data_IF_713472252136
#
_entry.id   IF_713472252136
#
_cell.length_a   1.000
_cell.length_b   1.000
_cell.length_c   1.000
_cell.angle_alpha   90.00
_cell.angle_beta   90.00
_cell.angle_gamma   90.00
#
_symmetry.space_group_name_H-M   'P 1'
#
loop_
_entity.id
_entity.type
_entity.pdbx_description
1 polymer ?
#
# COMPACT_ATOMS: atom_id res chain seq x y z
N UNK A 1 28.01 -0.90 -23.29
CA UNK A 1 27.30 -0.28 -24.07
C UNK A 1 28.30 1.39 -24.83
N UNK A 2 28.69 1.58 -24.18
CA UNK A 2 29.79 2.48 -24.81
C UNK A 2 30.69 2.06 -25.77
N UNK A 3 31.25 0.90 -25.76
CA UNK A 3 31.96 -0.18 -26.52
C UNK A 3 31.49 0.09 -27.77
N UNK A 4 29.92 -0.04 -27.71
CA UNK A 4 29.26 -0.31 -28.92
C UNK A 4 28.81 1.27 -29.44
N UNK A 5 28.41 2.27 -28.75
CA UNK A 5 28.19 3.36 -29.26
C UNK A 5 29.15 4.82 -28.27
N UNK A 6 30.50 4.42 -28.43
CA UNK A 6 30.91 5.71 -28.24
C UNK A 6 30.79 7.20 -27.84
N UNK A 7 29.69 7.60 -28.51
CA UNK A 7 29.65 8.27 -28.92
C UNK A 7 28.14 9.33 -27.70
N UNK A 8 27.20 7.83 -27.25
CA UNK A 8 26.06 7.77 -26.24
C UNK A 8 26.13 8.55 -25.43
N UNK A 9 25.84 10.04 -25.32
CA UNK A 9 25.56 10.93 -24.35
C UNK A 9 24.76 10.73 -22.78
N UNK A 10 23.42 9.83 -23.20
CA UNK A 10 22.66 8.96 -22.05
C UNK A 10 23.33 8.03 -21.36
N UNK A 11 24.30 7.64 -21.85
CA UNK A 11 25.21 6.37 -21.36
C UNK A 11 26.30 6.76 -20.41
N UNK A 12 26.92 8.35 -21.55
CA UNK A 12 28.27 9.02 -20.24
C UNK A 12 27.26 9.35 -18.98
N UNK A 13 26.21 10.27 -19.05
CA UNK A 13 25.67 11.03 -17.92
C UNK A 13 25.61 9.77 -16.98
N UNK A 14 25.08 8.92 -17.40
CA UNK A 14 24.86 7.42 -16.15
C UNK A 14 26.18 7.30 -15.85
N UNK A 15 26.57 7.15 -16.18
CA UNK A 15 28.65 6.59 -15.94
C UNK A 15 29.07 7.83 -15.35
N UNK A 16 28.71 8.66 -15.18
CA UNK A 16 28.94 9.94 -14.43
C UNK A 16 28.19 10.12 -13.33
N UNK A 17 26.69 9.58 -13.14
CA UNK A 17 25.92 9.81 -11.67
C UNK A 17 26.36 8.52 -11.01
N UNK A 18 26.60 7.25 -11.54
CA UNK A 18 26.68 5.97 -10.41
C UNK A 18 28.32 6.27 -9.96
N UNK A 19 29.02 6.93 -10.80
CA UNK A 19 30.52 7.33 -10.17
C UNK A 19 30.32 8.35 -9.35
N UNK A 20 29.10 8.97 -8.46
CA UNK A 20 28.86 10.30 -7.92
C UNK A 20 28.22 9.70 -6.62
N UNK A 21 27.11 8.43 -6.72
CA UNK A 21 26.84 7.38 -5.89
C UNK A 21 25.41 7.79 -5.77
N UNK A 22 24.64 8.68 -7.11
CA UNK A 22 23.73 9.39 -7.20
C UNK A 22 22.94 8.49 -8.07
N UNK A 23 21.76 7.44 -6.62
CA UNK A 23 20.81 6.38 -7.43
C UNK A 23 20.13 7.26 -9.27
N UNK A 24 19.97 6.18 -9.83
CA UNK A 24 19.14 6.63 -10.78
C UNK A 24 18.07 6.25 -10.85
N UNK A 25 16.78 7.15 -11.42
CA UNK A 25 15.25 7.08 -11.10
C UNK A 25 14.81 5.36 -11.30
N UNK A 26 14.25 4.66 -11.14
CA UNK A 26 13.75 3.53 -11.67
C UNK A 26 12.89 3.37 -12.66
N UNK A 27 11.82 4.64 -12.90
CA UNK A 27 11.24 4.79 -13.67
C UNK A 27 12.01 6.18 -14.54
N UNK A 28 11.91 6.23 -16.25
CA UNK A 28 11.95 7.46 -17.00
C UNK A 28 10.79 7.90 -17.23
N UNK A 29 9.87 7.79 -17.55
CA UNK A 29 8.66 8.21 -17.38
C UNK A 29 7.30 8.77 -15.52
N UNK A 30 7.13 9.73 -15.76
CA UNK A 30 6.30 9.85 -14.50
C UNK A 30 5.11 8.79 -14.35
N UNK A 31 4.64 9.11 -13.24
CA UNK A 31 3.96 8.04 -12.41
C UNK A 31 2.41 8.63 -13.23
N UNK A 32 2.05 9.60 -13.54
CA UNK A 32 1.01 9.01 -14.66
C UNK A 32 0.78 8.86 -15.78
N UNK A 33 2.08 9.20 -16.46
CA UNK A 33 2.33 8.26 -17.82
C UNK A 33 1.96 7.31 -17.69
N UNK A 34 3.05 6.68 -16.84
CA UNK A 34 2.94 5.04 -16.53
C UNK A 34 1.60 4.32 -16.11
N UNK A 35 0.87 5.39 -15.20
CA UNK A 35 -0.53 4.89 -15.40
C UNK A 35 -1.35 5.18 -16.54
N UNK A 36 -1.37 5.89 -17.25
CA UNK A 36 -1.87 6.12 -18.10
C UNK A 36 -1.77 4.79 -19.59
N UNK A 37 -0.36 4.97 -19.66
CA UNK A 37 0.02 3.43 -20.08
C UNK A 37 -0.53 2.28 -20.21
N UNK A 38 -0.07 2.11 -18.85
CA UNK A 38 -1.02 0.49 -18.22
C UNK A 38 -2.16 0.66 -18.13
N UNK A 39 -3.36 1.24 -18.05
CA UNK A 39 -4.48 1.12 -18.42
C UNK A 39 -5.05 0.89 -19.79
N UNK A 40 -3.70 1.10 -21.03
CA UNK A 40 -4.36 1.56 -21.94
C UNK A 40 -3.72 -0.50 -22.53
N UNK A 41 -2.58 -0.56 -21.99
CA UNK A 41 -1.96 -2.03 -22.41
C UNK A 41 -3.16 -3.20 -21.45
N UNK A 42 -3.26 -3.12 -20.27
CA UNK A 42 -4.88 -3.76 -19.53
C UNK A 42 -6.09 -4.01 -20.32
N UNK A 43 -6.52 -2.66 -20.78
CA UNK A 43 -7.87 -2.67 -21.59
C UNK A 43 -7.26 -3.76 -23.31
N UNK A 44 -6.41 -4.17 -23.33
CA UNK A 44 -6.03 -4.76 -24.52
C UNK A 44 -6.00 -6.11 -24.03
N UNK A 45 -5.71 -6.71 -22.50
CA UNK A 45 -5.04 -8.04 -22.12
C UNK A 45 -6.05 -8.50 -21.22
N UNK A 46 -7.70 -7.49 -20.57
CA UNK A 46 -7.96 -8.29 -19.87
C UNK A 46 -9.18 -9.03 -20.23
N UNK A 47 -9.44 -9.11 -21.34
CA UNK A 47 -10.36 -10.41 -21.97
C UNK A 47 -9.74 -11.86 -21.98
N UNK A 48 -7.96 -12.16 -22.35
CA UNK A 48 -7.42 -12.80 -22.32
C UNK A 48 -7.55 -13.65 -21.20
N UNK A 49 -7.08 -12.27 -20.17
CA UNK A 49 -6.92 -12.63 -18.39
C UNK A 49 -7.99 -13.64 -17.99
N UNK A 50 -9.37 -12.57 -17.91
CA UNK A 50 -10.55 -13.29 -17.54
C UNK A 50 -10.95 -14.81 -18.42
N UNK A 51 -10.46 -14.88 -19.91
CA UNK A 51 -10.67 -16.01 -20.00
C UNK A 51 -10.01 -17.40 -19.42
N UNK A 52 -8.44 -17.24 -19.09
CA UNK A 52 -7.47 -17.81 -18.69
C UNK A 52 -7.91 -18.08 -16.95
N UNK A 53 -9.09 -16.80 -15.89
CA UNK A 53 -8.97 -17.08 -14.75
C UNK A 53 -10.63 -18.19 -15.00
N UNK A 54 -11.20 -18.41 -16.33
CA UNK A 54 -12.40 -19.22 -16.47
C UNK A 54 -12.10 -20.55 -16.24
N UNK A 55 -11.28 -20.64 -17.42
CA UNK A 55 -10.19 -21.77 -17.88
C UNK A 55 -9.96 -22.46 -16.59
N UNK A 56 -9.21 -22.13 -15.88
CA UNK A 56 -8.49 -22.25 -14.92
C UNK A 56 -9.94 -22.86 -13.64
N UNK A 57 -10.24 -24.07 -13.64
CA UNK A 57 -11.46 -24.50 -12.86
C UNK A 57 -10.50 -25.17 -11.72
N UNK A 58 -9.39 -25.56 -12.04
CA UNK A 58 -8.53 -26.52 -10.95
C UNK A 58 -7.59 -25.67 -9.83
N UNK A 59 -7.42 -24.43 -10.34
CA UNK A 59 -6.31 -23.07 -9.79
C UNK A 59 -5.06 -23.88 -10.12
N UNK A 60 -4.86 -24.15 -11.07
CA UNK A 60 -3.62 -25.03 -11.57
C UNK A 60 -2.63 -23.98 -12.34
N UNK A 61 -2.92 -22.91 -12.61
CA UNK A 61 -2.76 -21.64 -13.61
C UNK A 61 -2.36 -20.33 -12.89
N UNK A 62 -2.61 -20.51 -11.59
CA UNK A 62 -2.77 -19.61 -10.99
C UNK A 62 -1.43 -18.26 -10.71
N UNK A 63 -0.45 -19.61 -10.67
CA UNK A 63 1.31 -19.03 -10.29
C UNK A 63 1.27 -18.31 -12.19
N UNK A 64 0.82 -18.59 -12.60
CA UNK A 64 1.06 -17.89 -14.15
C UNK A 64 0.41 -16.93 -14.67
N UNK A 65 -0.83 -16.57 -14.10
CA UNK A 65 -2.00 -15.54 -13.96
C UNK A 65 -0.75 -14.12 -13.02
N UNK A 66 -0.57 -14.83 -11.74
CA UNK A 66 -0.01 -13.59 -10.70
C UNK A 66 1.51 -13.27 -11.65
N UNK A 67 2.17 -14.41 -12.14
CA UNK A 67 3.33 -13.31 -12.75
C UNK A 67 2.89 -13.07 -13.45
N UNK A 68 2.20 -12.78 -14.60
CA UNK A 68 2.13 -12.26 -15.85
C UNK A 68 1.13 -10.72 -15.25
N UNK A 69 0.15 -10.69 -14.32
CA UNK A 69 -0.50 -9.26 -13.59
C UNK A 69 1.01 -8.44 -12.98
N UNK A 70 1.99 -9.21 -12.01
CA UNK A 70 2.95 -8.74 -11.42
C UNK A 70 3.82 -8.48 -12.56
N UNK A 71 4.35 -8.58 -13.70
CA UNK A 71 4.89 -8.60 -14.78
C UNK A 71 4.42 -7.03 -15.30
N UNK A 72 3.27 -6.67 -15.64
CA UNK A 72 2.68 -5.62 -16.06
C UNK A 72 2.70 -4.63 -14.67
N UNK A 73 2.35 -5.08 -13.73
CA UNK A 73 2.32 -3.91 -12.74
C UNK A 73 3.63 -3.39 -12.53
N UNK A 74 4.90 -3.90 -12.59
CA UNK A 74 6.34 -3.48 -12.40
C UNK A 74 6.51 -2.63 -13.40
N UNK A 75 5.56 -2.20 -14.61
CA UNK A 75 5.55 -1.20 -15.37
C UNK A 75 5.31 0.21 -14.81
N UNK A 76 4.68 0.33 -13.52
CA UNK A 76 4.03 1.41 -12.86
C UNK A 76 4.53 1.51 -11.64
N UNK A 77 4.77 0.35 -10.71
CA UNK A 77 5.45 0.50 -9.33
C UNK A 77 6.55 -0.65 -9.40
N UNK A 78 7.47 0.26 -8.43
CA UNK A 78 8.59 -0.80 -8.11
C UNK A 78 8.20 -1.78 -7.37
N UNK A 79 7.51 -1.76 -6.52
CA UNK A 79 7.31 -3.36 -5.98
C UNK A 79 5.32 -3.07 -5.19
N UNK A 80 5.03 -3.75 -5.61
CA UNK A 80 3.50 -4.01 -5.86
C UNK A 80 2.84 -5.28 -5.26
N UNK A 81 2.07 -5.17 -3.89
CA UNK A 81 1.08 -6.85 -3.47
C UNK A 81 -0.18 -6.72 -3.89
N UNK A 82 -1.00 -7.42 -5.01
CA UNK A 82 -1.59 -7.48 -4.77
C UNK A 82 -2.58 -8.94 -5.07
N UNK A 83 -4.21 -9.32 -5.00
CA UNK A 83 -4.86 -10.30 -5.17
C UNK A 83 -5.64 -10.57 -6.05
N UNK A 84 -6.09 -11.11 -7.37
CA UNK A 84 -7.03 -11.10 -8.09
C UNK A 84 -8.06 -12.32 -7.36
N UNK A 85 -9.01 -11.92 -7.87
CA UNK A 85 -10.04 -12.86 -8.08
C UNK A 85 -11.49 -12.67 -8.89
N UNK A 86 -12.86 -13.51 -8.08
CA UNK A 86 -13.88 -13.38 -8.61
C UNK A 86 -15.31 -13.33 -7.81
N UNK A 87 -15.81 -12.00 -7.76
CA UNK A 87 -17.22 -12.43 -6.44
C UNK A 87 -18.27 -12.90 -6.92
N UNK A 88 -18.23 -13.65 -8.01
CA UNK A 88 -19.42 -13.88 -8.39
C UNK A 88 -20.35 -13.42 -9.81
N UNK A 89 -19.76 -11.87 -9.68
CA UNK A 89 -20.16 -11.20 -10.94
C UNK A 89 -19.29 -10.12 -11.38
N UNK A 90 -18.04 -10.32 -10.65
CA UNK A 90 -17.05 -9.38 -11.89
C UNK A 90 -15.91 -9.85 -11.40
N UNK A 91 -14.79 -9.97 -12.09
CA UNK A 91 -13.53 -9.98 -11.35
C UNK A 91 -13.02 -9.27 -10.52
N UNK A 92 -11.53 -9.05 -9.94
CA UNK A 92 -11.43 -8.47 -8.63
C UNK A 92 -9.81 -8.01 -8.61
N UNK A 93 -9.37 -7.15 -8.80
CA UNK A 93 -7.81 -6.94 -8.55
C UNK A 93 -7.64 -6.34 -7.25
N UNK A 94 -7.25 -6.34 -6.52
CA UNK A 94 -7.18 -5.65 -5.58
C UNK A 94 -5.72 -5.50 -4.99
N UNK A 95 -5.35 -4.08 -5.42
CA UNK A 95 -3.99 -3.88 -5.14
C UNK A 95 -3.91 -3.50 -3.30
N UNK A 96 -2.79 -3.77 -2.55
CA UNK A 96 -2.72 -3.61 -1.36
C UNK A 96 -1.31 -2.88 -0.90
N UNK A 97 -1.94 -1.76 -0.04
CA UNK A 97 -0.75 -1.07 0.11
C UNK A 97 0.78 -1.12 1.08
N UNK A 98 -0.40 -2.73 1.80
CA UNK A 98 0.49 -2.83 3.03
C UNK A 98 1.28 -2.13 3.98
N UNK A 99 0.23 -1.09 4.33
CA UNK A 99 0.12 0.20 5.80
C UNK A 99 1.10 1.20 4.82
N UNK A 100 1.52 1.15 4.03
CA UNK A 100 2.37 2.25 3.18
C UNK A 100 1.40 3.38 3.04
N UNK A 101 1.37 4.44 3.36
CA UNK A 101 0.60 5.60 3.37
C UNK A 101 1.02 6.04 2.38
N UNK A 102 2.26 6.29 2.22
CA UNK A 102 2.59 6.81 0.20
C UNK A 102 2.36 5.98 -0.68
N UNK A 103 2.34 4.61 -0.79
CA UNK A 103 1.73 3.70 -1.71
C UNK A 103 0.09 3.87 -2.17
N UNK A 104 -0.49 3.83 -0.82
CA UNK A 104 -2.46 3.92 -0.65
C UNK A 104 -2.75 5.03 -1.25
N UNK A 105 -2.10 6.33 -1.99
CA UNK A 105 -1.92 7.72 -2.60
C UNK A 105 -2.06 7.30 -3.98
N UNK A 106 -0.75 6.51 -4.01
CA UNK A 106 -0.40 6.10 -5.60
C UNK A 106 -1.71 5.24 -6.05
N UNK A 107 -1.89 4.13 -5.26
CA UNK A 107 -2.54 3.10 -5.66
C UNK A 107 -4.53 3.80 -5.55
N UNK A 108 -4.67 4.49 -4.79
CA UNK A 108 -5.83 5.54 -5.74
C UNK A 108 -5.92 6.35 -6.85
N UNK A 109 -4.96 6.77 -6.82
CA UNK A 109 -4.71 7.43 -7.99
C UNK A 109 -4.80 6.88 -9.27
N UNK A 110 -4.08 5.58 -9.15
CA UNK A 110 -4.36 4.37 -10.49
C UNK A 110 -5.65 4.04 -10.44
N UNK A 111 -5.91 3.93 -9.69
CA UNK A 111 -7.35 3.08 -8.99
C UNK A 111 -8.55 4.13 -10.20
N UNK A 112 -7.87 5.28 -9.87
CA UNK A 112 -9.46 6.39 -10.80
C UNK A 112 -9.18 6.36 -12.23
N UNK A 113 -7.73 6.00 -12.58
CA UNK A 113 -7.84 6.07 -13.95
C UNK A 113 -7.78 4.21 -14.71
N UNK A 114 -8.65 3.82 -14.09
CA UNK A 114 -9.58 2.73 -15.00
C UNK A 114 -10.06 3.31 -15.74
N UNK A 115 -10.52 2.70 -17.09
CA UNK A 115 -11.45 3.03 -18.02
C UNK A 115 -12.72 2.30 -17.65
N UNK A 116 -13.75 3.16 -18.48
CA UNK A 116 -15.30 2.64 -18.42
C UNK A 116 -15.31 1.30 -18.65
N UNK A 117 -15.06 0.75 -19.82
CA UNK A 117 -14.61 -0.43 -20.37
C UNK A 117 -14.49 -1.62 -19.07
N UNK A 118 -12.69 -1.18 -18.60
CA UNK A 118 -12.11 -2.22 -17.79
C UNK A 118 -13.39 -2.61 -16.56
N UNK A 119 -13.69 -1.74 -15.95
CA UNK A 119 -15.06 -1.53 -14.74
C UNK A 119 -16.13 -2.14 -15.25
N UNK A 120 -16.67 -2.18 -16.79
CA UNK A 120 -17.43 -3.41 -16.81
C UNK A 120 -17.24 -4.91 -16.02
N UNK A 121 -15.89 -5.11 -16.35
CA UNK A 121 -15.77 -6.48 -16.13
C UNK A 121 -15.08 -6.57 -14.98
N UNK A 122 -14.38 -5.82 -14.37
CA UNK A 122 -13.79 -5.80 -13.11
C UNK A 122 -13.95 -4.65 -12.37
N UNK A 123 -13.43 -5.01 -10.85
CA UNK A 123 -13.64 -3.96 -9.76
C UNK A 123 -11.75 -4.05 -9.43
N UNK A 124 -11.94 -2.56 -9.40
CA UNK A 124 -10.41 -2.11 -9.19
C UNK A 124 -10.31 -1.94 -7.44
N UNK A 125 -10.14 -2.42 -6.75
CA UNK A 125 -10.37 -2.24 -5.42
C UNK A 125 -8.94 -1.58 -4.68
N UNK A 126 -8.42 -0.91 -3.54
CA UNK A 126 -7.90 -0.29 -2.98
C UNK A 126 -7.58 -0.53 -1.98
N UNK A 127 -6.74 -1.56 -1.24
CA UNK A 127 -6.93 -1.83 0.43
C UNK A 127 -7.56 -3.43 0.16
N UNK A 128 -7.23 -4.75 1.06
CA UNK A 128 -7.89 -6.32 1.29
C UNK A 128 -8.92 -5.83 1.95
N UNK A 129 -10.21 -6.51 1.36
CA UNK A 129 -11.40 -6.12 1.49
C UNK A 129 -11.96 -7.21 3.18
N UNK A 130 -12.56 -6.47 4.17
CA UNK A 130 -12.69 -7.76 4.76
C UNK A 130 -13.95 -8.75 4.92
N UNK A 131 -13.59 -10.03 5.39
CA UNK A 131 -13.49 -11.53 4.57
C UNK A 131 -14.93 -12.20 5.64
N UNK A 132 -15.79 -12.46 5.12
CA UNK A 132 -17.16 -13.33 5.84
C UNK A 132 -16.15 -14.55 6.57
N UNK A 133 -15.56 -15.19 5.62
CA UNK A 133 -14.96 -16.65 6.22
C UNK A 133 -13.18 -16.14 6.16
N UNK A 134 -12.99 -15.62 7.59
CA UNK A 134 -11.60 -14.99 8.12
C UNK A 134 -10.45 -16.66 7.90
N UNK A 135 -10.06 -16.54 7.70
CA UNK A 135 -9.15 -17.61 7.68
C UNK A 135 -7.75 -17.57 6.74
N UNK A 136 -6.41 -18.05 7.24
CA UNK A 136 -5.42 -17.94 6.33
C UNK A 136 -4.89 -18.98 6.79
N UNK A 137 -4.86 -19.67 4.76
CA UNK A 137 -4.14 -21.02 4.71
C UNK A 137 -2.24 -21.19 4.45
N UNK A 138 -1.08 -21.68 4.37
CA UNK A 138 -0.22 -21.13 3.72
C UNK A 138 0.21 -22.74 2.98
N UNK A 139 0.90 -22.68 1.61
CA UNK A 139 1.30 -23.66 1.03
C UNK A 139 2.04 -24.94 2.37
N UNK A 140 2.74 -24.29 2.98
CA UNK A 140 3.34 -25.43 3.81
C UNK A 140 2.26 -26.04 4.85
N UNK A 141 0.84 -25.95 4.89
CA UNK A 141 0.02 -26.46 5.78
C UNK A 141 -0.45 -25.75 6.80
N UNK A 142 0.11 -24.36 7.09
CA UNK A 142 -0.53 -23.65 8.29
C UNK A 142 -1.82 -23.10 8.06
N UNK A 143 -2.58 -23.32 9.09
CA UNK A 143 -4.05 -22.81 8.74
C UNK A 143 -5.02 -22.60 10.45
N UNK A 144 -5.17 -20.92 10.03
CA UNK A 144 -5.06 -19.83 11.17
C UNK A 144 -6.51 -19.45 10.92
N UNK A 145 -7.38 -19.14 11.59
CA UNK A 145 -8.84 -18.07 11.82
C UNK A 145 -8.34 -16.98 12.89
N UNK A 146 -9.77 -16.19 12.65
CA UNK A 146 -9.71 -15.09 13.54
C UNK A 146 -10.03 -15.51 14.86
N UNK A 147 -11.09 -16.31 15.07
CA UNK A 147 -10.75 -17.21 16.23
C UNK A 147 -9.98 -17.83 17.10
N UNK A 148 -9.08 -18.41 16.11
CA UNK A 148 -7.87 -18.77 16.60
C UNK A 148 -6.79 -17.76 17.56
N UNK A 149 -7.29 -16.97 17.46
CA UNK A 149 -6.15 -15.44 17.68
C UNK A 149 -7.05 -14.84 19.31
N UNK A 150 -5.94 -14.91 20.03
CA UNK A 150 -6.47 -13.71 21.41
C UNK A 150 -5.78 -12.51 20.68
N UNK A 151 -6.71 -11.44 21.20
CA UNK A 151 -6.03 -9.77 21.40
C UNK A 151 -6.46 -8.84 22.22
N UNK A 152 -5.57 -8.27 22.92
CA UNK A 152 -6.12 -7.29 23.43
C UNK A 152 -5.49 -5.82 22.85
N UNK A 153 -6.59 -5.00 23.08
CA UNK A 153 -7.01 -3.89 22.62
C UNK A 153 -6.77 -2.55 23.44
N UNK A 154 -5.20 -1.89 23.29
CA UNK A 154 -5.26 -0.92 23.93
C UNK A 154 -5.30 0.63 23.63
N UNK A 155 -5.97 1.65 23.95
CA UNK A 155 -5.91 2.89 23.07
C UNK A 155 -4.67 4.04 23.84
N UNK A 156 -4.34 4.23 22.40
CA UNK A 156 -2.78 4.71 22.50
C UNK A 156 -3.29 6.21 21.67
N UNK A 157 -4.02 6.87 21.99
CA UNK A 157 -4.74 8.23 21.23
C UNK A 157 -6.20 8.52 20.68
N UNK A 158 -6.55 9.67 20.31
CA UNK A 158 -8.03 9.52 20.13
C UNK A 158 -8.09 9.01 18.49
N UNK A 159 -9.04 7.68 18.80
CA UNK A 159 -9.06 6.93 17.74
C UNK A 159 -8.18 5.62 17.33
N UNK A 160 -7.15 5.56 18.05
CA UNK A 160 -5.77 4.68 18.00
C UNK A 160 -5.57 4.03 18.58
N UNK A 161 -5.02 2.52 18.30
CA UNK A 161 -5.14 1.42 19.13
C UNK A 161 -4.05 0.70 18.93
N UNK A 162 -3.53 0.07 19.96
CA UNK A 162 -1.89 -1.17 19.74
C UNK A 162 -3.00 -2.23 20.10
N UNK A 163 -2.45 -3.24 19.30
CA UNK A 163 -2.74 -4.60 19.68
C UNK A 163 -1.55 -5.85 19.95
N UNK A 164 -2.41 -6.32 20.79
CA UNK A 164 -1.30 -7.20 21.62
C UNK A 164 -2.01 -8.16 20.93
N UNK A 165 -0.61 -9.32 20.79
CA UNK A 165 -2.02 -10.84 19.97
C UNK A 165 -1.14 -12.08 20.00
N UNK A 166 -2.08 -13.18 20.47
CA UNK A 166 -1.46 -14.59 20.77
C UNK A 166 -2.26 -15.09 19.83
N UNK A 167 -1.41 -16.46 19.33
CA UNK A 167 -2.03 -17.46 18.60
C UNK A 167 -1.33 -18.99 18.94
N UNK A 168 -1.71 -19.84 19.81
CA UNK A 168 -1.18 -20.87 20.15
C UNK A 168 -0.65 -21.73 18.66
N UNK A 169 -1.23 -21.56 18.10
CA UNK A 169 -0.83 -22.18 16.60
C UNK A 169 0.27 -21.84 16.26
N UNK A 170 0.31 -20.89 15.93
CA UNK A 170 2.01 -20.33 15.65
C UNK A 170 3.01 -19.88 16.49
N UNK A 171 2.97 -20.37 18.06
CA UNK A 171 3.96 -20.33 18.67
C UNK A 171 5.42 -21.15 18.02
N UNK A 172 5.00 -21.90 17.72
CA UNK A 172 6.58 -23.46 17.07
C UNK A 172 7.11 -22.09 15.85
N UNK A 173 6.06 -21.70 15.10
CA UNK A 173 6.52 -21.22 13.95
C UNK A 173 7.43 -19.96 14.11
N UNK A 174 6.74 -19.13 15.29
CA UNK A 174 7.04 -17.75 16.34
C UNK A 174 8.57 -18.00 16.81
N UNK A 175 9.21 -18.71 17.22
CA UNK A 175 10.64 -19.57 17.12
C UNK A 175 11.48 -18.75 16.08
N UNK A 176 11.32 -19.51 15.23
CA UNK A 176 11.62 -19.85 14.02
C UNK A 176 11.80 -18.77 13.10
N UNK A 177 10.61 -18.06 12.19
CA UNK A 177 10.42 -17.16 11.97
C UNK A 177 9.41 -16.14 12.14
N UNK A 178 9.69 -15.63 13.08
CA UNK A 178 9.15 -14.04 13.84
C UNK A 178 8.33 -13.42 12.44
N UNK A 179 9.03 -12.85 11.56
CA UNK A 179 8.53 -11.76 10.25
C UNK A 179 7.15 -12.63 9.73
N UNK A 180 7.37 -14.01 9.58
CA UNK A 180 5.94 -14.55 9.39
C UNK A 180 4.79 -14.68 9.49
N UNK A 181 5.07 -15.01 10.97
CA UNK A 181 4.06 -14.74 12.08
C UNK A 181 3.32 -13.45 11.72
N UNK A 182 4.15 -12.64 12.05
CA UNK A 182 3.74 -11.14 12.25
C UNK A 182 3.29 -11.01 10.84
N UNK A 183 3.12 -11.00 9.43
CA UNK A 183 2.70 -11.10 8.06
C UNK A 183 1.30 -11.69 8.03
N UNK A 184 1.29 -13.06 9.23
CA UNK A 184 0.07 -14.09 8.98
C UNK A 184 -0.91 -13.15 9.87
N UNK A 185 -0.47 -12.47 11.02
CA UNK A 185 -1.09 -12.21 12.15
C UNK A 185 -2.00 -10.58 10.95
N UNK A 186 -1.22 -10.10 10.78
CA UNK A 186 -1.47 -8.49 10.13
C UNK A 186 -2.42 -8.90 8.90
N UNK A 187 -2.35 -9.92 8.45
CA UNK A 187 -3.03 -10.37 6.74
C UNK A 187 -4.19 -10.98 7.60
N UNK A 188 -4.49 -11.74 8.62
CA UNK A 188 -5.34 -11.66 8.90
C UNK A 188 -6.52 -10.60 9.78
N UNK A 189 -5.89 -9.71 10.19
CA UNK A 189 -6.21 -8.61 10.62
C UNK A 189 -6.76 -7.55 9.51
N UNK A 190 -6.22 -7.68 8.70
CA UNK A 190 -6.81 -7.25 7.04
C UNK A 190 -8.29 -7.48 7.31
N UNK A 191 -7.97 -9.16 6.81
CA UNK A 191 -9.39 -9.55 6.34
C UNK A 191 -10.39 -9.51 7.17
N UNK A 192 -9.81 -9.33 8.38
CA UNK A 192 -11.15 -8.93 10.15
C UNK A 192 -11.67 -7.58 9.55
N UNK A 193 -11.04 -6.79 9.45
CA UNK A 193 -11.39 -5.17 9.65
C UNK A 193 -11.73 -4.55 7.70
N UNK A 194 -10.85 -5.11 7.01
CA UNK A 194 -10.34 -4.29 5.96
C UNK A 194 -9.06 -3.63 6.43
N UNK A 195 -7.84 -3.74 5.12
CA UNK A 195 -7.18 -2.99 5.17
C UNK A 195 -6.60 -1.55 5.69
N UNK A 196 -7.86 -0.85 4.87
CA UNK A 196 -8.11 0.78 5.25
C UNK A 196 -8.14 1.10 6.43
N UNK A 197 -9.55 0.37 7.44
CA UNK A 197 -9.50 0.78 8.59
C UNK A 197 -8.65 -0.08 9.81
N UNK A 198 -7.89 -0.99 9.07
CA UNK A 198 -6.61 -1.39 9.97
C UNK A 198 -5.21 -0.64 10.05
N UNK A 199 -4.94 0.20 8.61
CA UNK A 199 -4.08 1.43 8.56
C UNK A 199 -4.47 2.93 9.47
N UNK A 200 -5.79 2.70 9.73
CA UNK A 200 -6.53 3.58 9.85
C UNK A 200 -6.24 3.84 12.14
N UNK A 201 -6.85 2.35 11.82
CA UNK A 201 -7.10 2.46 13.61
C UNK A 201 -5.90 1.70 14.52
N UNK A 202 -5.54 0.88 13.80
CA UNK A 202 -3.81 0.32 14.72
C UNK A 202 -2.63 0.75 14.21
N UNK A 203 -2.19 1.59 15.20
CA UNK A 203 -0.97 2.25 15.11
C UNK A 203 0.25 1.47 15.60
N UNK A 204 0.16 0.31 16.05
CA UNK A 204 1.30 -0.75 16.49
C UNK A 204 0.42 -2.07 16.95
N UNK A 205 1.21 -3.41 16.76
CA UNK A 205 1.07 -4.40 16.60
C UNK A 205 1.97 -5.29 17.05
N UNK A 206 1.94 -6.05 18.54
CA UNK A 206 2.88 -6.87 19.06
C UNK A 206 2.18 -8.60 19.13
N UNK A 207 3.28 -9.58 18.96
CA UNK A 207 3.20 -10.63 18.86
C UNK A 207 3.18 -11.24 19.98
N UNK A 208 2.67 -11.96 20.73
CA UNK A 208 3.05 -12.57 22.12
C UNK A 208 3.21 -13.96 22.46
N UNK A 209 4.44 -14.17 22.72
CA UNK A 209 4.57 -15.91 23.45
C UNK A 209 3.93 -16.68 24.54
N UNK A 210 2.97 -15.69 25.15
CA UNK A 210 2.44 -15.92 26.09
C UNK A 210 1.19 -15.42 25.98
N UNK A 211 -0.12 -15.71 26.40
CA UNK A 211 -1.10 -14.64 26.88
C UNK A 211 -0.86 -13.57 27.91
N UNK A 212 -1.77 -12.64 28.08
CA UNK A 212 -1.82 -12.06 29.20
C UNK A 212 -2.73 -12.05 29.94
N UNK A 213 -2.85 -11.72 31.55
CA UNK A 213 -3.77 -11.77 32.08
C UNK A 213 -5.05 -11.20 32.26
N UNK A 214 -5.12 -10.27 31.59
CA UNK A 214 -6.19 -9.43 31.61
C UNK A 214 -7.39 -10.38 30.45
N UNK A 215 -8.45 -9.74 30.38
CA UNK A 215 -9.18 -10.56 29.46
C UNK A 215 -9.09 -10.33 27.95
N UNK A 216 -9.14 -10.85 27.56
CA UNK A 216 -8.95 -10.58 25.90
C UNK A 216 -10.04 -10.63 24.98
N UNK A 217 -10.64 -10.37 23.85
CA UNK A 217 -10.98 -11.02 22.97
C UNK A 217 -10.72 -11.60 21.75
N UNK A 218 -11.56 -12.23 21.25
CA UNK A 218 -11.11 -12.79 19.52
C UNK A 218 -10.85 -12.02 18.33
N UNK A 219 -9.74 -12.21 17.42
CA UNK A 219 -9.51 -11.20 16.57
C UNK A 219 -10.78 -11.17 15.55
N UNK A 220 -11.59 -12.03 15.21
CA UNK A 220 -13.28 -12.31 14.60
C UNK A 220 -14.34 -11.01 15.71
N UNK A 221 -13.62 -11.03 16.68
CA UNK A 221 -14.54 -9.93 17.47
C UNK A 221 -14.29 -8.56 17.62
N UNK A 222 -12.54 -8.20 17.01
CA UNK A 222 -12.18 -7.02 16.73
C UNK A 222 -13.29 -5.85 15.83
N UNK A 223 -14.07 -5.82 14.71
CA UNK A 223 -14.58 -5.01 14.06
C UNK A 223 -15.72 -4.68 15.09
N UNK A 224 -16.48 -5.84 16.08
CA UNK A 224 -17.14 -4.92 16.90
C UNK A 224 -17.01 -4.37 17.99
N UNK A 225 -15.40 -4.54 18.92
CA UNK A 225 -15.05 -4.25 19.50
C UNK A 225 -14.76 -2.40 19.50
N UNK A 226 -14.50 -1.91 17.97
CA UNK A 226 -14.32 -0.96 17.68
C UNK A 226 -15.24 -0.01 17.24
N UNK A 227 -16.67 -0.20 16.38
CA UNK A 227 -17.86 -0.46 16.39
C UNK A 227 -18.76 0.69 17.89
N UNK A 228 -18.41 -0.28 18.90
CA UNK A 228 -18.68 -0.57 20.57
C UNK A 228 -17.93 1.05 20.88
N UNK A 229 -16.78 1.15 20.26
CA UNK A 229 -16.15 2.57 20.68
C UNK A 229 -16.65 3.91 19.90
N UNK A 230 -17.27 4.01 19.01
CA UNK A 230 -18.29 4.65 17.65
C UNK A 230 -17.22 4.57 16.53
N UNK A 231 -16.68 3.86 15.99
CA UNK A 231 -15.53 4.23 15.20
C UNK A 231 -16.61 3.98 13.87
N UNK A 232 -16.41 3.77 12.64
CA UNK A 232 -16.76 4.03 11.88
C UNK A 232 -15.49 3.24 10.50
N UNK A 233 -16.13 1.73 10.26
CA UNK A 233 -14.85 1.09 9.69
C UNK A 233 -15.34 1.10 8.12
N UNK A 234 -15.02 2.19 7.29
CA UNK A 234 -14.93 2.30 6.15
C UNK A 234 -14.23 1.59 5.43
N UNK A 235 -13.83 0.94 4.60
CA UNK A 235 -13.28 0.49 3.66
C UNK A 235 -12.36 1.29 2.30
N UNK A 236 -13.31 2.30 1.90
CA UNK A 236 -13.08 3.34 1.25
C UNK A 236 -11.64 4.10 1.55
N UNK A 237 -10.59 3.95 0.87
CA UNK A 237 -9.82 4.56 0.99
C UNK A 237 -9.41 6.24 0.91
N UNK A 238 -10.42 6.70 0.40
CA UNK A 238 -10.65 7.91 -0.09
C UNK A 238 -11.02 8.85 1.07
N UNK A 239 -11.51 7.82 2.06
CA UNK A 239 -12.07 8.04 3.87
C UNK A 239 -10.86 8.39 4.48
N UNK A 240 -9.63 7.09 4.48
CA UNK A 240 -8.68 7.86 5.48
C UNK A 240 -8.01 9.40 4.93
N UNK A 241 -7.82 9.50 3.66
CA UNK A 241 -7.36 10.31 2.95
C UNK A 241 -7.84 11.96 3.68
N UNK A 242 -9.03 11.77 3.82
CA UNK A 242 -10.16 13.05 4.75
C UNK A 242 -9.83 13.21 6.04
N UNK A 243 -9.14 12.19 6.69
CA UNK A 243 -8.85 12.12 8.46
C UNK A 243 -7.63 12.85 8.51
N UNK A 244 -6.35 12.84 7.65
CA UNK A 244 -5.13 13.22 8.12
C UNK A 244 -4.90 14.67 8.52
N UNK A 245 -4.15 15.46 9.19
CA UNK A 245 -4.37 16.61 9.86
C UNK A 245 -2.70 16.72 9.22
N UNK A 246 -2.35 17.93 8.90
CA UNK A 246 -1.28 18.52 8.21
C UNK A 246 0.29 18.17 9.09
N UNK A 247 1.13 18.31 8.17
CA UNK A 247 2.45 18.42 8.98
C UNK A 247 3.02 19.01 8.93
N UNK A 248 4.04 19.91 10.11
CA UNK A 248 4.42 21.35 10.12
C UNK A 248 5.55 20.84 10.37
N UNK A 249 6.70 21.37 9.77
CA UNK A 249 7.87 21.76 9.07
C UNK A 249 8.64 22.79 10.33
N UNK A 250 9.11 22.66 10.98
CA UNK A 250 10.25 23.04 11.97
C UNK A 250 11.50 23.63 10.95
N UNK A 251 12.15 24.98 11.02
CA UNK A 251 13.43 25.66 10.68
C UNK A 251 14.25 24.97 11.61
N UNK A 252 15.62 24.99 11.02
CA UNK A 252 16.60 24.45 11.59
C UNK A 252 17.17 24.87 12.67
N UNK A 253 17.80 24.52 13.64
CA UNK A 253 18.00 25.92 14.92
C UNK A 253 19.95 26.42 14.41
N UNK A 254 20.20 25.53 14.08
CA UNK A 254 21.92 26.12 13.42
C UNK A 254 21.49 26.91 12.14
N UNK A 255 21.84 28.61 12.26
CA UNK A 255 21.57 29.62 11.84
C UNK A 255 22.58 29.82 10.44
N UNK A 256 23.54 28.42 10.53
CA UNK A 256 24.25 28.77 8.90
C UNK A 256 24.31 27.69 8.55
N UNK A 257 23.29 26.50 8.84
CA UNK A 257 22.91 25.16 8.05
C UNK A 257 22.11 25.38 6.74
N UNK A 258 22.37 25.02 5.38
CA UNK A 258 21.54 24.94 4.30
C UNK A 258 20.68 24.68 4.39
N UNK A 259 19.64 25.60 4.19
CA UNK A 259 17.86 24.95 4.74
C UNK A 259 17.41 23.67 3.57
N UNK A 260 18.14 23.32 2.66
CA UNK A 260 18.18 22.12 1.96
C UNK A 260 17.86 20.58 2.75
N UNK A 261 18.52 21.13 3.60
CA UNK A 261 19.21 20.02 4.54
C UNK A 261 18.20 19.93 5.86
N UNK A 262 17.24 20.79 6.31
CA UNK A 262 15.96 21.42 6.89
C UNK A 262 14.88 20.44 6.51
N UNK A 263 14.72 19.93 5.66
CA UNK A 263 13.56 18.91 4.97
C UNK A 263 13.20 17.38 6.06
N UNK A 264 12.54 18.02 6.48
CA UNK A 264 11.91 16.91 7.29
C UNK A 264 11.47 15.72 6.68
N UNK A 265 11.77 14.94 6.45
CA UNK A 265 10.94 13.26 6.20
C UNK A 265 9.83 13.59 6.94
N UNK A 266 8.85 13.93 6.11
CA UNK A 266 7.01 13.41 6.77
C UNK A 266 6.23 12.98 6.01
N UNK A 267 5.13 12.50 6.51
CA UNK A 267 3.87 11.94 5.47
C UNK A 267 3.25 13.11 5.39
N UNK A 268 2.63 13.00 4.45
CA UNK A 268 1.08 14.26 4.41
C UNK A 268 0.37 13.59 3.33
N UNK A 269 -1.24 14.11 3.48
CA UNK A 269 -2.45 13.40 2.72
C UNK A 269 -3.09 15.05 2.33
N UNK A 270 -2.36 15.86 1.89
CA UNK A 270 -2.51 17.00 1.48
C UNK A 270 -3.10 16.55 -0.22
N UNK A 271 -3.99 16.60 -0.83
CA UNK A 271 -4.42 16.12 -1.50
C UNK A 271 -3.98 16.04 -2.89
N UNK A 272 -4.13 18.13 -2.97
CA UNK A 272 -3.21 18.85 -3.32
C UNK A 272 -1.52 18.58 -3.99
N UNK A 273 -1.09 18.75 -3.08
CA UNK A 273 0.72 18.15 -2.93
C UNK A 273 0.45 16.81 -3.00
N UNK A 274 -0.11 15.80 -3.15
CA UNK A 274 0.26 14.47 -3.83
C UNK A 274 0.02 14.72 -4.72
N UNK A 275 -1.32 15.24 -5.81
CA UNK A 275 -1.28 15.03 -6.82
C UNK A 275 -0.77 15.91 -8.13
N UNK A 276 0.01 16.96 -7.32
CA UNK A 276 1.12 17.62 -7.64
C UNK A 276 1.99 16.44 -7.89
N UNK A 277 2.75 15.72 -7.43
CA UNK A 277 3.29 15.00 -7.03
C UNK A 277 2.86 13.50 -8.28
N UNK A 278 1.62 13.09 -8.07
CA UNK A 278 0.81 12.04 -9.52
C UNK A 278 1.14 12.76 -10.54
N UNK A 279 1.11 14.06 -10.87
CA UNK A 279 1.13 14.54 -12.37
C UNK A 279 2.76 14.66 -12.56
N UNK A 280 3.55 15.05 -11.90
CA UNK A 280 4.64 15.87 -12.19
C UNK A 280 4.51 17.40 -12.59
N UNK A 281 3.27 18.01 -11.61
CA UNK A 281 3.35 19.66 -12.14
C UNK A 281 3.33 19.73 -10.85
N UNK A 282 3.22 21.70 -10.77
CA UNK A 282 2.99 22.13 -9.60
C UNK A 282 2.01 23.52 -9.38
N UNK A 283 0.48 23.11 -10.52
CA UNK A 283 -0.51 23.49 -10.24
C UNK A 283 -1.20 23.78 -8.66
N UNK A 284 -0.88 22.67 -8.72
CA UNK A 284 -1.51 22.36 -7.02
C UNK A 284 -1.13 23.29 -5.85
N UNK A 285 -0.34 24.26 -6.59
CA UNK A 285 0.31 25.57 -5.85
C UNK A 285 -0.75 26.66 -5.83
N UNK A 286 -1.81 26.69 -6.56
CA UNK A 286 -3.45 27.56 -6.56
C UNK A 286 -3.84 27.38 -5.74
N UNK A 287 -4.12 25.66 -5.23
CA UNK A 287 -5.60 25.06 -5.07
C UNK A 287 -4.33 25.09 -3.27
N UNK A 288 -3.45 25.62 -2.86
CA UNK A 288 -2.82 25.50 -1.63
C UNK A 288 -3.15 27.18 -1.41
N UNK A 289 -3.93 28.08 -1.98
CA UNK A 289 -3.87 29.82 -1.76
C UNK A 289 -2.76 29.73 -1.15
N UNK A 290 -1.49 29.35 -1.65
CA UNK A 290 -0.27 29.79 -0.93
C UNK A 290 0.04 31.76 -1.21
N UNK A 291 -0.27 32.40 -0.59
CA UNK A 291 -0.51 33.65 -0.32
C UNK A 291 1.28 33.76 -0.11
N UNK A 292 1.84 33.85 -1.36
CA UNK A 292 3.30 34.81 -1.53
C UNK A 292 4.31 33.72 -0.13
N UNK A 293 4.04 33.29 0.23
CA UNK A 293 4.95 32.49 1.82
C UNK A 293 6.09 31.41 1.25
N UNK A 294 5.42 30.85 -0.09
CA UNK A 294 5.94 29.14 -0.05
C UNK A 294 6.69 29.65 -1.41
N UNK A 295 8.15 29.50 -1.52
CA UNK A 295 9.00 29.90 -2.30
C UNK A 295 9.47 27.75 -3.12
N UNK A 296 8.23 27.12 -3.48
CA UNK A 296 8.83 25.89 -3.97
C UNK A 296 8.83 24.97 -2.99
N UNK A 297 7.70 23.73 -3.50
CA UNK A 297 7.37 22.70 -2.78
C UNK A 297 7.83 21.87 -3.67
N UNK A 298 8.72 20.50 -3.08
CA UNK A 298 9.15 19.64 -3.58
C UNK A 298 8.69 18.50 -3.14
N UNK A 299 7.69 17.63 -3.78
CA UNK A 299 7.01 16.46 -3.29
C UNK A 299 7.99 15.27 -3.87
N UNK A 300 8.88 14.64 -3.08
CA UNK A 300 9.57 13.53 -3.25
C UNK A 300 8.80 11.64 -3.29
N UNK A 301 8.67 10.84 -3.57
CA UNK A 301 8.37 9.92 -2.92
C UNK A 301 9.64 9.54 -1.89
N UNK A 302 9.31 9.15 -0.51
CA UNK A 302 10.00 8.59 0.32
C UNK A 302 11.63 7.34 -0.49
N UNK A 303 11.24 6.82 -1.16
CA UNK A 303 11.97 5.62 -1.30
C UNK A 303 13.27 6.43 -2.41
N UNK A 304 13.21 7.67 -2.84
CA UNK A 304 13.87 8.62 -4.17
C UNK A 304 14.87 9.25 -2.78
N UNK A 305 14.77 9.48 -1.49
CA UNK A 305 15.36 10.33 -0.85
C UNK A 305 16.53 9.47 -0.05
#
# INVERSE_FOLDING_TARGET
ALEVRPGDDDTKEFIERCKKGISLPQFWECFRERTEDWWETFAEMEAELRQMMDEDKDHTRGAELVSQMQETLNLVFDEISFEMGFNGEKYELILTPEGDKVKLFELIYFQKHASKEVLEHWNILVGRQPLQNIGLRTEDGWNISGDDVQIWLEEQGENSFAISAYCEKLLPMLREAEGRVWWMLTTLTDQVLGEIPHMRYIDSFDVLEEPKAEPSILMSQLPNALKERGLELSTDPESYLESYLGYEMKPNEDPNADWRLDVMAGSTCCVPLINGYLNADNDFMDDLHADGAVAGFFCYPLDTL
#
